data_IF_319804489209
#
_entry.id   IF_319804489209
#
_cell.length_a   1.000
_cell.length_b   1.000
_cell.length_c   1.000
_cell.angle_alpha   90.00
_cell.angle_beta   90.00
_cell.angle_gamma   90.00
#
_symmetry.space_group_name_H-M   'P 1'
#
loop_
_entity.id
_entity.type
_entity.pdbx_description
1 polymer ?
#
# COMPACT_ATOMS: atom_id res chain seq x y z
N UNK A 1 -7.92 14.53 8.70
CA UNK A 1 -8.51 13.35 8.13
C UNK A 1 -9.77 12.66 8.74
N UNK A 2 -11.10 13.27 8.49
CA UNK A 2 -12.28 12.71 9.14
C UNK A 2 -12.64 11.57 8.19
N UNK A 3 -12.52 10.42 9.42
CA UNK A 3 -13.12 9.23 8.67
C UNK A 3 -12.13 8.41 8.41
N UNK A 4 -10.80 8.15 7.94
CA UNK A 4 -9.91 7.01 7.87
C UNK A 4 -9.69 6.06 8.50
N UNK A 5 -9.62 5.21 8.53
CA UNK A 5 -8.50 4.60 9.73
C UNK A 5 -7.00 3.98 9.12
N UNK A 6 -6.22 4.53 9.80
CA UNK A 6 -4.92 4.23 9.53
C UNK A 6 -4.28 2.90 8.86
N UNK A 7 -5.11 2.15 8.84
CA UNK A 7 -5.18 1.04 7.93
C UNK A 7 -5.18 1.25 6.45
N UNK A 8 -4.64 -0.16 5.48
CA UNK A 8 -4.55 0.96 4.00
C UNK A 8 -5.65 0.21 3.52
N UNK A 9 -6.66 0.20 3.72
CA UNK A 9 -7.73 0.40 2.95
C UNK A 9 -9.08 0.86 4.19
N UNK A 10 -8.71 2.20 4.98
CA UNK A 10 -8.84 3.11 5.85
C UNK A 10 -10.34 3.77 4.85
N UNK A 11 -10.14 4.06 3.34
CA UNK A 11 -10.26 5.13 3.12
C UNK A 11 -10.88 4.56 2.09
N UNK A 12 -11.83 5.01 0.46
CA UNK A 12 -12.65 4.79 -0.31
C UNK A 12 -11.79 4.76 -1.51
N UNK A 13 -10.67 5.20 -1.75
CA UNK A 13 -9.69 5.33 -3.43
C UNK A 13 -8.93 4.01 -3.11
N UNK A 14 -8.42 3.72 -1.47
CA UNK A 14 -8.05 2.02 -1.57
C UNK A 14 -8.78 1.34 -2.11
N UNK A 15 -9.81 1.13 -1.20
CA UNK A 15 -11.20 0.35 -1.71
C UNK A 15 -11.74 -0.14 -3.23
N UNK A 16 -11.48 1.58 -3.56
CA UNK A 16 -11.86 1.75 -5.26
C UNK A 16 -10.81 0.83 -6.22
N UNK A 17 -9.34 0.90 -5.60
CA UNK A 17 -8.40 0.59 -6.40
C UNK A 17 -8.51 -1.20 -5.94
N UNK A 18 -8.23 -1.11 -5.20
CA UNK A 18 -8.80 -3.12 -4.97
C UNK A 18 -9.46 -3.83 -6.28
N UNK A 19 -10.55 -3.01 -7.14
CA UNK A 19 -11.15 -4.00 -7.90
C UNK A 19 -10.19 -3.82 -9.25
N UNK A 20 -8.97 -3.69 -9.70
CA UNK A 20 -8.33 -3.58 -10.19
C UNK A 20 -7.90 -5.52 -10.48
N UNK A 21 -7.50 -5.86 -9.26
CA UNK A 21 -7.82 -7.39 -8.91
C UNK A 21 -8.44 -8.35 -9.63
N UNK A 22 -9.32 -8.08 -10.21
CA UNK A 22 -10.23 -8.75 -10.95
C UNK A 22 -10.20 -9.17 -12.38
N UNK A 23 -9.63 -7.95 -12.95
CA UNK A 23 -9.74 -7.63 -14.13
C UNK A 23 -8.12 -8.24 -14.59
N UNK A 24 -6.83 -8.01 -13.80
CA UNK A 24 -5.89 -7.81 -14.24
C UNK A 24 -4.54 -8.91 -12.98
N UNK A 25 -3.85 -9.13 -13.21
CA UNK A 25 -2.36 -9.67 -12.84
C UNK A 25 -2.77 -8.98 -11.50
N UNK A 26 -2.48 -9.32 -10.30
CA UNK A 26 -2.65 -8.86 -8.98
C UNK A 26 -1.32 -8.05 -8.63
N UNK A 27 0.12 -8.28 -9.36
CA UNK A 27 1.48 -8.78 -9.14
C UNK A 27 1.56 -6.99 -10.39
N UNK A 28 1.11 -7.67 -11.03
CA UNK A 28 1.12 -6.43 -12.00
C UNK A 28 0.27 -5.02 -11.79
N UNK A 29 -0.67 -5.40 -11.27
CA UNK A 29 -1.52 -4.18 -10.06
C UNK A 29 -0.86 -3.56 -9.19
N UNK A 30 -0.04 -4.50 -8.32
CA UNK A 30 0.70 -3.81 -7.32
C UNK A 30 2.17 -3.16 -7.94
N UNK A 31 3.14 -3.13 -9.43
CA UNK A 31 3.45 -2.82 -9.89
C UNK A 31 3.20 -1.63 -10.49
N UNK A 32 2.28 -1.30 -10.87
CA UNK A 32 1.93 -0.22 -11.21
C UNK A 32 1.31 0.80 -10.35
N UNK A 33 0.75 0.16 -9.25
CA UNK A 33 0.68 1.38 -8.21
C UNK A 33 1.98 2.00 -7.60
N UNK A 34 3.37 1.29 -7.38
CA UNK A 34 4.66 1.98 -7.24
C UNK A 34 4.97 2.19 -8.17
N UNK A 35 4.36 2.51 -9.72
CA UNK A 35 5.23 2.95 -10.45
C UNK A 35 4.83 4.78 -10.31
N UNK A 36 3.24 4.63 -10.74
CA UNK A 36 2.74 6.08 -10.51
C UNK A 36 2.99 6.64 -9.86
N UNK A 37 3.52 6.62 -8.21
CA UNK A 37 4.26 7.01 -7.17
C UNK A 37 5.57 7.36 -7.22
N UNK A 38 6.25 6.80 -7.92
CA UNK A 38 7.70 6.91 -8.18
C UNK A 38 7.80 8.20 -9.43
N UNK A 39 6.57 8.14 -10.61
CA UNK A 39 6.93 8.77 -11.54
C UNK A 39 6.20 10.01 -11.57
N UNK A 40 5.20 10.10 -10.02
CA UNK A 40 4.51 11.44 -9.51
C UNK A 40 5.85 12.36 -8.94
N UNK A 41 6.15 11.47 -8.40
CA UNK A 41 7.24 12.24 -7.53
C UNK A 41 8.39 13.08 -8.11
N UNK A 42 8.04 12.54 -9.72
CA UNK A 42 9.09 13.60 -10.65
C UNK A 42 8.36 15.08 -10.90
N UNK A 43 7.09 14.83 -10.22
CA UNK A 43 6.30 16.32 -10.88
C UNK A 43 5.99 17.38 -9.44
N UNK A 44 6.93 17.25 -8.39
CA UNK A 44 7.26 18.40 -7.23
C UNK A 44 6.29 18.30 -6.08
N UNK A 45 4.93 17.37 -6.74
CA UNK A 45 4.19 16.87 -5.89
C UNK A 45 3.07 15.48 -6.17
N UNK A 46 3.24 14.72 -4.79
CA UNK A 46 2.43 13.61 -5.03
C UNK A 46 0.80 13.55 -4.21
N UNK A 47 -0.04 13.50 -5.15
CA UNK A 47 -1.64 13.26 -4.96
C UNK A 47 -1.75 12.60 -3.75
N UNK A 48 -2.40 12.90 -2.95
CA UNK A 48 -2.85 11.77 -1.36
C UNK A 48 -3.94 10.25 -2.41
N UNK A 49 -4.34 10.88 -3.54
CA UNK A 49 -5.22 9.26 -4.19
C UNK A 49 -3.67 8.18 -4.13
N UNK A 50 -3.27 9.02 -4.75
CA UNK A 50 -1.59 7.83 -5.50
C UNK A 50 -1.04 7.51 -4.35
N UNK A 51 -0.78 8.38 -2.81
CA UNK A 51 -0.70 8.06 -1.63
C UNK A 51 -1.54 7.03 -1.17
N UNK A 52 -2.53 6.84 -1.15
CA UNK A 52 -3.53 5.59 -0.84
C UNK A 52 -2.95 4.21 -1.19
N UNK A 53 -3.33 4.49 -2.92
CA UNK A 53 -2.94 3.43 -3.85
C UNK A 53 -1.94 2.77 -3.20
N UNK A 54 -0.92 3.54 -3.21
CA UNK A 54 1.03 3.26 -2.74
C UNK A 54 0.81 2.27 -1.55
N UNK A 55 0.20 2.91 -0.35
CA UNK A 55 -0.17 2.38 0.70
C UNK A 55 -0.65 1.06 0.77
N UNK A 56 -1.92 1.00 0.41
CA UNK A 56 -2.39 -0.78 0.17
C UNK A 56 -1.57 -1.60 -0.65
N UNK A 57 -0.97 -1.24 -1.98
CA UNK A 57 -0.37 -1.99 -2.53
C UNK A 57 1.02 -2.42 -1.83
N UNK A 58 1.63 -2.14 -0.72
CA UNK A 58 2.53 -2.00 0.31
C UNK A 58 2.07 -3.40 1.12
N UNK A 59 1.40 -3.02 1.61
CA UNK A 59 0.33 -3.80 2.45
C UNK A 59 -0.09 -5.23 1.60
N UNK A 60 -0.79 -5.31 0.31
CA UNK A 60 -1.07 -6.41 -0.40
C UNK A 60 0.30 -6.95 -1.04
N UNK A 61 1.42 -6.80 -0.75
CA UNK A 61 2.54 -7.02 -1.51
C UNK A 61 3.33 -8.16 -0.17
N UNK A 62 3.02 -7.18 0.95
CA UNK A 62 3.61 -7.94 2.62
C UNK A 62 2.84 -8.88 2.80
N UNK A 63 1.60 -8.51 2.95
CA UNK A 63 0.52 -9.92 2.89
C UNK A 63 0.65 -11.33 1.83
N UNK A 64 1.02 -10.86 0.70
CA UNK A 64 1.22 -11.95 -0.66
C UNK A 64 2.90 -12.96 0.26
N UNK A 65 3.36 -12.46 1.04
CA UNK A 65 4.58 -13.49 2.04
C UNK A 65 4.28 -14.04 3.12
N UNK A 66 2.87 -13.79 3.10
CA UNK A 66 2.27 -14.83 4.20
C UNK A 66 1.95 -16.10 4.16
N UNK A 67 1.24 -16.90 4.97
CA UNK A 67 0.43 -17.97 4.77
C UNK A 67 -1.01 -18.09 4.45
N UNK A 68 -1.56 -16.80 4.09
CA UNK A 68 -2.89 -16.05 3.84
C UNK A 68 -3.41 -15.06 4.60
N UNK A 69 -4.55 -14.56 4.58
CA UNK A 69 -5.41 -13.41 5.47
C UNK A 69 -5.88 -14.12 7.14
N UNK A 70 -5.52 -13.52 7.65
CA UNK A 70 -6.14 -14.12 9.06
C UNK A 70 -8.01 -13.56 9.40
N UNK A 71 -8.45 -13.92 10.38
CA UNK A 71 -9.89 -13.91 10.22
C UNK A 71 -10.38 -12.95 10.66
N UNK A 72 -9.59 -11.77 11.64
CA UNK A 72 -9.85 -10.92 11.92
C UNK A 72 -8.83 -9.25 11.34
N UNK A 73 -8.38 -9.84 9.91
CA UNK A 73 -7.77 -9.10 8.91
C UNK A 73 -8.98 -8.30 7.90
N UNK A 74 -8.81 -7.09 7.57
CA UNK A 74 -9.81 -7.36 6.43
C UNK A 74 -9.24 -6.42 5.06
N UNK A 75 -9.43 -7.39 4.16
CA UNK A 75 -9.42 -6.76 2.67
C UNK A 75 -10.67 -6.44 2.04
N UNK A 76 -10.57 -5.74 1.21
CA UNK A 76 -11.46 -5.81 -0.32
C UNK A 76 -11.75 -7.89 -0.33
N UNK A 77 -12.78 -7.52 -1.46
CA UNK A 77 -12.97 -9.19 -1.46
C UNK A 77 -12.03 -9.54 -3.02
N UNK A 78 -11.82 -8.62 -3.68
CA UNK A 78 -10.90 -9.28 -4.92
C UNK A 78 -9.76 -9.21 -4.25
N UNK A 79 -8.77 -8.35 -3.53
CA UNK A 79 -7.75 -8.28 -2.88
C UNK A 79 -7.33 -9.89 -1.74
N UNK A 80 -8.22 -10.13 -1.29
CA UNK A 80 -8.68 -11.31 -0.69
C UNK A 80 -8.50 -12.59 -0.99
N UNK A 81 -9.32 -13.05 -2.48
CA UNK A 81 -9.49 -14.12 -3.11
C UNK A 81 -8.07 -13.82 -3.79
N UNK A 82 -7.15 -12.80 -4.44
CA UNK A 82 -6.03 -12.91 -5.08
C UNK A 82 -4.71 -13.20 -3.82
N UNK A 83 -5.22 -12.98 -3.23
CA UNK A 83 -4.14 -13.32 -1.66
C UNK A 83 -3.83 -14.94 -1.38
N UNK A 84 -5.62 -15.31 -1.66
CA UNK A 84 -5.94 -16.71 -1.38
C UNK A 84 -5.40 -17.53 -2.71
N UNK A 85 -5.40 -17.11 -4.19
CA UNK A 85 -5.13 -17.53 -5.20
C UNK A 85 -3.40 -17.51 -5.44
N UNK A 86 -2.51 -16.96 -5.04
CA UNK A 86 -1.53 -16.45 -5.14
C UNK A 86 -0.28 -16.82 -3.75
N UNK A 87 -0.70 -17.31 -2.69
CA UNK A 87 -0.39 -18.27 -2.01
C UNK A 87 0.90 -18.61 -2.45
N UNK A 88 2.27 -18.67 -1.80
CA UNK A 88 3.62 -19.33 -2.39
C UNK A 88 4.08 -18.55 -3.80
N UNK A 89 3.31 -17.97 -4.69
CA UNK A 89 3.71 -17.21 -5.81
C UNK A 89 4.31 -15.76 -5.13
N UNK A 90 6.14 -15.78 -4.53
CA UNK A 90 6.00 -14.71 -4.14
C UNK A 90 7.16 -13.66 -5.44
N UNK A 91 6.50 -12.52 -5.02
CA UNK A 91 7.57 -11.80 -6.41
C UNK A 91 8.64 -10.76 -5.55
N UNK A 92 9.66 -11.00 -5.38
CA UNK A 92 10.36 -10.53 -4.53
C UNK A 92 11.21 -9.21 -5.20
N UNK A 93 10.63 -9.20 -6.49
CA UNK A 93 11.13 -7.95 -7.89
C UNK A 93 11.28 -6.57 -6.85
N UNK A 94 9.51 -7.03 -6.30
CA UNK A 94 8.94 -5.66 -6.20
C UNK A 94 9.34 -4.94 -4.91
N UNK A 95 10.13 -5.78 -3.99
CA UNK A 95 10.55 -5.12 -2.74
C UNK A 95 11.06 -3.50 -2.96
N UNK A 96 12.03 -3.64 -3.95
CA UNK A 96 12.57 -2.50 -3.40
C UNK A 96 11.79 -1.40 -4.07
N UNK A 97 10.68 -1.33 -5.03
CA UNK A 97 9.92 -0.31 -5.64
C UNK A 97 9.37 -0.25 -4.45
N UNK A 98 8.45 -0.83 -3.50
CA UNK A 98 7.50 -0.89 -2.45
C UNK A 98 8.48 -0.10 -1.26
N UNK A 99 9.61 -0.11 -1.20
CA UNK A 99 10.45 0.67 -0.04
C UNK A 99 10.42 1.91 -0.58
N UNK A 100 10.54 2.03 -2.04
CA UNK A 100 10.88 3.73 -2.33
C UNK A 100 9.60 4.44 -2.42
N UNK A 101 8.42 3.26 -2.97
CA UNK A 101 7.04 4.27 -2.38
C UNK A 101 6.49 4.82 -0.99
N UNK A 102 7.44 3.38 -0.32
CA UNK A 102 7.00 3.87 1.04
C UNK A 102 7.86 4.96 1.99
N UNK A 103 8.95 5.68 1.28
CA UNK A 103 9.84 6.77 1.09
C UNK A 103 8.97 7.67 0.76
N UNK A 104 8.37 7.60 -0.19
CA UNK A 104 7.86 8.77 -0.90
C UNK A 104 6.73 9.30 -0.26
N UNK A 105 6.16 8.20 0.11
CA UNK A 105 4.86 8.63 1.25
C UNK A 105 5.07 9.34 2.01
N UNK A 106 5.99 9.51 2.93
CA UNK A 106 6.22 9.87 4.14
C UNK A 106 7.26 11.46 3.97
N UNK A 107 7.08 11.69 2.43
CA UNK A 107 8.20 12.97 2.32
C UNK A 107 7.51 13.90 2.00
N UNK A 108 8.54 15.01 1.92
CA UNK A 108 7.84 16.77 2.33
C UNK A 108 6.89 16.85 1.48
N UNK A 109 6.99 15.99 -0.10
CA UNK A 109 6.39 16.64 -1.28
C UNK A 109 5.01 15.58 -1.62
N UNK A 110 4.39 14.95 -0.14
CA UNK A 110 3.31 14.11 -0.08
C UNK A 110 2.06 14.79 0.45
N UNK A 111 1.27 15.07 -0.27
CA UNK A 111 0.03 15.46 -0.11
C UNK A 111 -0.94 14.45 1.35
N UNK A 112 -0.52 13.34 0.96
CA UNK A 112 -1.14 12.09 2.29
C UNK A 112 0.02 12.41 3.51
N UNK A 113 0.86 12.52 3.33
CA UNK A 113 1.46 12.70 4.83
C UNK A 113 1.28 14.83 5.16
N UNK A 114 1.30 15.71 4.33
CA UNK A 114 0.56 16.30 5.30
C UNK A 114 -0.77 16.36 5.64
N UNK A 115 -1.99 15.80 5.00
CA UNK A 115 -2.99 15.41 5.64
C UNK A 115 -2.99 14.41 7.13
N UNK A 116 -1.78 13.51 7.23
CA UNK A 116 -2.17 13.09 8.20
C UNK A 116 -1.40 13.58 9.11
N UNK A 117 -0.46 14.65 9.21
CA UNK A 117 0.42 15.41 10.31
C UNK A 117 -0.94 16.02 10.48
N UNK A 118 -1.70 16.96 9.75
CA UNK A 118 -2.98 17.04 10.81
C UNK A 118 -4.43 16.58 11.64
N UNK A 119 -3.56 15.09 11.84
CA UNK A 119 -4.50 14.35 12.34
C UNK A 119 -4.05 13.41 13.55
N UNK A 120 -4.83 13.57 14.74
CA UNK A 120 -4.45 12.81 15.68
C UNK A 120 -4.05 11.82 15.88
N UNK A 121 -4.14 10.71 14.65
CA UNK A 121 -3.23 9.61 14.20
C UNK A 121 -2.40 9.19 13.62
N UNK A 122 -1.38 10.28 13.61
CA UNK A 122 -0.60 10.18 12.24
C UNK A 122 0.80 9.26 13.37
N UNK A 123 0.80 9.18 14.62
CA UNK A 123 2.17 8.71 15.07
C UNK A 123 1.52 6.75 14.36
N UNK A 124 0.31 6.70 14.43
CA UNK A 124 -0.41 4.96 14.61
C UNK A 124 -0.11 4.98 12.70
N UNK A 125 -0.32 5.60 12.08
CA UNK A 125 -0.38 5.77 10.46
C UNK A 125 1.65 5.90 9.90
N UNK A 126 2.67 6.53 11.00
CA UNK A 126 3.63 6.41 10.14
C UNK A 126 4.42 5.22 10.85
N UNK A 127 3.86 4.52 12.18
CA UNK A 127 4.59 3.47 12.75
C UNK A 127 3.54 2.46 11.83
N UNK A 128 2.64 2.29 10.78
CA UNK A 128 2.31 1.18 10.27
C UNK A 128 3.28 1.10 8.59
N UNK A 129 3.25 2.43 8.46
CA UNK A 129 4.15 2.52 7.58
C UNK A 129 5.63 1.84 7.33
N UNK A 130 6.09 2.30 8.61
CA UNK A 130 7.54 1.48 9.28
C UNK A 130 7.44 0.13 9.27
N UNK A 131 6.06 -0.62 9.83
CA UNK A 131 6.08 -1.89 10.07
C UNK A 131 6.28 -2.75 8.90
N UNK A 132 5.32 -2.28 7.53
CA UNK A 132 5.56 -2.51 6.39
C UNK A 132 6.73 -2.72 5.89
N UNK A 133 7.59 -1.61 5.80
CA UNK A 133 9.03 -1.47 5.62
C UNK A 133 9.79 -2.52 6.28
N UNK A 134 9.56 -2.86 7.34
CA UNK A 134 10.68 -3.94 8.11
C UNK A 134 10.01 -5.23 7.58
N UNK A 135 8.94 -5.42 7.60
CA UNK A 135 8.28 -6.73 6.99
C UNK A 135 8.57 -7.07 5.49
N UNK A 136 8.92 -5.80 5.02
CA UNK A 136 9.13 -6.53 3.38
C UNK A 136 10.91 -6.19 3.22
N UNK A 137 11.29 -5.70 3.89
CA UNK A 137 13.08 -5.61 4.68
C UNK A 137 13.67 -7.46 4.35
N UNK A 138 12.79 -7.61 5.48
CA UNK A 138 12.82 -9.36 5.82
C UNK A 138 12.68 -10.15 5.29
N UNK A 139 11.77 -9.78 3.83
CA UNK A 139 12.31 -11.24 2.31
C UNK A 139 13.06 -11.13 1.76
N UNK A 140 14.20 -10.40 2.31
CA UNK A 140 15.32 -10.09 1.07
C UNK A 140 16.65 -10.32 1.62
#
# INVERSE_FOLDING_TARGET
MGTWSHEPFGNDIASDWAYEFEENDGYEVIEDAFDQIIDMATEEFIDSDIGCIAHAAAEVLAKSFTDGVAENEYYPEPVEKWLQHNQHKHNYELIPKALLALNLLISENSELDELWQDSDDYEDWTKNIAELKETLKSKV
#
